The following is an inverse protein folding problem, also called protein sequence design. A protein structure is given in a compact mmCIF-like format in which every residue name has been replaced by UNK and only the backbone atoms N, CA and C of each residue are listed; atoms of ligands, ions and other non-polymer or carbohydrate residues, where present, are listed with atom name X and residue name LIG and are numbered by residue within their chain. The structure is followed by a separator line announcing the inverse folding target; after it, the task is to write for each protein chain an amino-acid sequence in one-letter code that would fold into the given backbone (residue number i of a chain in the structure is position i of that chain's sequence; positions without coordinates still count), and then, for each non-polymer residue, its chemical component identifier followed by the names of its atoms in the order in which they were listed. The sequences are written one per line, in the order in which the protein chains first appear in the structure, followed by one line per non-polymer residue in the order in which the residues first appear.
data_IF_050760547780
#
_entry.id   IF_050760547780
#
_cell.length_a   1.000
_cell.length_b   1.000
_cell.length_c   1.000
_cell.angle_alpha   90.00
_cell.angle_beta   90.00
_cell.angle_gamma   90.00
#
_symmetry.space_group_name_H-M   'P 1'
#
loop_
_entity.id
_entity.type
_entity.pdbx_description
1 polymer ?
#
# COMPACT_ATOMS: atom_id res chain seq x y z
N UNK A 1 -7.04 -2.78 -3.42
CA UNK A 1 -6.98 -2.43 -2.14
C UNK A 1 -6.42 -0.72 -1.97
N UNK A 2 -6.34 -0.95 -0.34
CA UNK A 2 -6.15 0.57 0.13
C UNK A 2 -5.40 0.42 1.14
N UNK A 3 -4.23 1.91 0.89
CA UNK A 3 -2.97 1.51 1.74
C UNK A 3 -3.32 3.20 2.23
N UNK A 4 -3.49 3.44 4.10
CA UNK A 4 -3.70 4.66 4.97
C UNK A 4 -2.62 5.30 5.81
N UNK A 5 -2.34 6.54 6.03
CA UNK A 5 -0.66 6.96 6.37
C UNK A 5 -1.24 7.46 7.73
N UNK A 6 -0.63 8.04 8.37
CA UNK A 6 -0.99 8.57 9.67
C UNK A 6 -1.25 9.89 9.35
N UNK A 7 -0.87 10.60 8.53
CA UNK A 7 -1.52 11.97 8.07
C UNK A 7 -2.60 12.19 7.78
N UNK A 8 -3.22 10.65 7.49
CA UNK A 8 -4.62 10.77 6.73
C UNK A 8 -5.29 10.48 5.69
N UNK A 9 -4.13 10.59 4.51
CA UNK A 9 -4.12 10.67 3.17
C UNK A 9 -3.77 8.85 2.86
N UNK A 10 -4.85 8.64 1.80
CA UNK A 10 -5.34 7.17 1.51
C UNK A 10 -4.81 7.23 -0.30
N UNK A 11 -4.70 6.10 -0.28
CA UNK A 11 -4.09 5.57 -1.58
C UNK A 11 -4.76 4.38 -2.01
N UNK A 12 -6.00 4.62 -2.99
CA UNK A 12 -6.33 2.97 -3.51
C UNK A 12 -5.51 2.88 -4.87
N UNK A 13 -5.19 1.06 -4.38
CA UNK A 13 -4.14 0.54 -5.80
C UNK A 13 -5.27 -0.89 -6.45
N UNK A 14 -5.05 -0.57 -8.16
CA UNK A 14 -5.60 -1.45 -8.86
C UNK A 14 -4.40 -3.02 -8.86
N UNK A 15 -5.04 -3.58 -9.29
CA UNK A 15 -3.67 -5.07 -9.42
C UNK A 15 -2.93 -4.61 -10.69
N UNK A 16 -1.22 -4.48 -10.00
CA UNK A 16 -0.06 -3.83 -10.89
C UNK A 16 0.15 -2.55 -10.47
N UNK A 17 -0.76 -2.12 -9.89
CA UNK A 17 -0.16 -0.23 -9.47
C UNK A 17 0.72 -0.69 -8.11
N UNK A 18 1.80 0.23 -8.23
CA UNK A 18 2.80 0.70 -6.76
C UNK A 18 2.49 1.83 -6.79
N UNK A 19 2.87 2.22 -5.30
CA UNK A 19 3.47 3.22 -4.35
C UNK A 19 4.61 3.16 -3.55
N UNK A 20 5.35 3.93 -3.92
CA UNK A 20 6.84 4.62 -3.09
C UNK A 20 6.43 5.33 -2.25
N UNK A 21 6.59 4.61 -0.66
CA UNK A 21 6.45 4.53 0.17
C UNK A 21 7.73 5.42 1.17
N UNK A 22 7.92 7.05 1.89
CA UNK A 22 9.06 7.10 1.80
C UNK A 22 9.37 6.77 2.93
N UNK A 23 10.41 6.52 3.36
CA UNK A 23 11.21 6.17 4.79
C UNK A 23 10.60 7.01 6.13
N UNK A 24 10.55 6.28 6.95
CA UNK A 24 9.98 5.82 8.61
C UNK A 24 8.39 6.62 8.38
N UNK A 25 7.61 6.45 7.20
CA UNK A 25 6.06 7.04 6.94
C UNK A 25 5.60 5.83 7.21
N UNK A 26 4.89 5.89 8.49
CA UNK A 26 3.56 4.73 9.44
C UNK A 26 2.75 4.95 8.12
N UNK A 27 2.00 3.46 7.72
CA UNK A 27 1.48 3.46 6.95
C UNK A 27 0.47 2.19 7.20
N UNK A 28 -0.78 1.52 7.07
CA UNK A 28 -1.31 0.49 6.72
C UNK A 28 -2.10 0.41 5.67
N UNK A 29 -2.41 -1.20 5.29
CA UNK A 29 -3.32 -1.92 4.72
C UNK A 29 -4.91 -1.72 5.19
N UNK A 30 -5.78 -0.94 4.65
CA UNK A 30 -7.09 -0.62 5.37
C UNK A 30 -8.10 -1.44 4.75
N UNK A 31 -7.95 -2.37 3.53
CA UNK A 31 -8.56 -3.41 3.41
C UNK A 31 -7.91 -3.68 1.65
N UNK A 32 -8.09 -4.86 1.44
CA UNK A 32 -7.72 -5.79 0.30
C UNK A 32 -9.57 -6.21 -0.27
N UNK A 33 -9.52 -7.30 -1.63
CA UNK A 33 -10.55 -6.94 -1.86
C UNK A 33 -10.82 -8.80 -1.20
N UNK A 34 -12.84 -8.51 -1.00
CA UNK A 34 -13.10 -10.04 -0.62
C UNK A 34 -13.28 -10.33 -1.38
N UNK A 35 -13.43 -11.00 -2.52
CA UNK A 35 -14.10 -11.58 -3.83
C UNK A 35 -12.57 -12.50 -4.16
N UNK A 36 -11.40 -12.22 -4.17
CA UNK A 36 -10.36 -12.48 -4.50
C UNK A 36 -9.19 -11.90 -4.01
N UNK A 37 -7.94 -13.19 -3.57
CA UNK A 37 -7.02 -13.22 -3.10
C UNK A 37 -5.94 -11.99 -3.72
N UNK A 38 -5.55 -11.26 -2.34
CA UNK A 38 -4.96 -10.10 -2.45
C UNK A 38 -3.33 -10.60 -2.29
N UNK A 39 -1.98 -10.66 -2.81
CA UNK A 39 -0.75 -10.54 -2.72
C UNK A 39 -0.07 -9.14 -2.55
N UNK A 40 0.65 -8.54 -1.59
CA UNK A 40 1.47 -7.46 -1.75
C UNK A 40 2.53 -7.79 -1.68
N UNK A 41 3.68 -7.18 -2.46
CA UNK A 41 5.18 -7.38 -2.63
C UNK A 41 5.75 -5.91 -2.02
N UNK A 42 6.34 -5.84 -0.70
CA UNK A 42 6.97 -5.13 -0.05
C UNK A 42 8.78 -4.83 -0.90
N UNK A 43 9.10 -3.99 -1.35
CA UNK A 43 10.16 -3.90 -2.11
C UNK A 43 11.24 -3.05 -1.08
N UNK A 44 12.16 -3.34 -0.66
CA UNK A 44 12.93 -2.38 -0.20
C UNK A 44 14.15 -2.49 -0.74
N UNK A 45 14.78 -1.10 -1.44
CA UNK A 45 15.27 -0.79 -2.33
C UNK A 45 16.05 0.25 -1.83
N UNK A 46 17.51 0.84 -1.66
CA UNK A 46 18.53 1.49 -1.71
C UNK A 46 18.59 2.41 -3.36
N UNK A 47 18.58 4.06 -2.43
CA UNK A 47 18.76 4.60 -3.85
C UNK A 47 20.17 4.96 -3.99
#
# INVERSE_FOLDING_TARGET
SKICFDDGSNYELKPGDYLNIPARKKHRVEWTDNAQKTVWLAIHYNK
#
